data_IF_771788093146
#
_entry.id   IF_771788093146
#
_cell.length_a   1.000
_cell.length_b   1.000
_cell.length_c   1.000
_cell.angle_alpha   90.00
_cell.angle_beta   90.00
_cell.angle_gamma   90.00
#
_symmetry.space_group_name_H-M   'P 1'
#
loop_
_entity.id
_entity.type
_entity.pdbx_description
1 polymer ?
#
# COMPACT_ATOMS: atom_id res chain seq x y z
N UNK A 1 -3.34 -38.98 7.28
CA UNK A 1 -2.18 -38.86 6.29
C UNK A 1 -1.01 -37.74 7.25
N UNK A 2 0.07 -37.94 7.26
CA UNK A 2 1.07 -37.21 8.46
C UNK A 2 1.58 -36.36 6.79
N UNK A 3 1.16 -34.84 7.23
CA UNK A 3 2.01 -34.40 6.53
C UNK A 3 3.33 -34.52 6.42
N UNK A 4 3.50 -34.55 4.73
CA UNK A 4 4.95 -34.70 4.78
C UNK A 4 5.94 -33.42 5.13
N UNK A 5 7.37 -33.19 5.71
CA UNK A 5 8.44 -32.34 6.30
C UNK A 5 8.33 -31.50 5.52
N UNK A 6 8.52 -31.69 3.99
CA UNK A 6 8.29 -30.67 2.43
C UNK A 6 7.27 -29.88 2.58
N UNK A 7 5.84 -30.40 3.14
CA UNK A 7 4.80 -29.59 2.68
C UNK A 7 5.18 -28.30 3.77
N UNK A 8 5.36 -28.47 5.18
CA UNK A 8 5.38 -27.81 6.24
C UNK A 8 6.26 -26.56 5.74
N UNK A 9 7.42 -26.86 4.89
CA UNK A 9 8.38 -26.19 4.91
C UNK A 9 7.98 -25.08 3.94
N UNK A 10 7.48 -25.39 2.60
CA UNK A 10 6.72 -24.81 1.82
C UNK A 10 5.53 -23.70 2.13
N UNK A 11 5.10 -24.09 3.57
CA UNK A 11 4.04 -23.16 4.11
C UNK A 11 4.82 -22.08 4.58
N UNK A 12 6.14 -22.72 5.07
CA UNK A 12 6.40 -21.37 5.74
C UNK A 12 7.18 -20.45 5.38
N UNK A 13 7.99 -20.95 3.82
CA UNK A 13 8.99 -20.09 3.25
C UNK A 13 7.84 -19.23 2.44
N UNK A 14 6.65 -19.85 1.87
CA UNK A 14 5.40 -19.11 1.21
C UNK A 14 4.84 -17.75 2.08
N UNK A 15 4.45 -18.14 3.36
CA UNK A 15 4.13 -16.92 4.60
C UNK A 15 5.28 -15.89 4.51
N UNK A 16 6.50 -16.45 4.71
CA UNK A 16 7.44 -15.33 4.78
C UNK A 16 7.80 -14.83 3.48
N UNK A 17 7.97 -15.57 2.30
CA UNK A 17 8.23 -14.50 0.95
C UNK A 17 6.70 -13.41 0.91
N UNK A 18 5.33 -13.56 1.29
CA UNK A 18 4.22 -13.05 1.24
C UNK A 18 4.86 -11.77 2.18
N UNK A 19 5.31 -11.95 3.66
CA UNK A 19 5.40 -10.89 4.49
C UNK A 19 6.86 -10.10 4.03
N UNK A 20 7.66 -10.70 2.69
CA UNK A 20 8.69 -9.58 3.04
C UNK A 20 8.25 -8.78 1.36
N UNK A 21 7.37 -9.71 0.62
CA UNK A 21 6.90 -9.19 -0.08
C UNK A 21 6.03 -7.39 -0.15
N UNK A 22 5.13 -8.02 0.96
CA UNK A 22 4.40 -6.78 1.49
C UNK A 22 5.13 -5.82 2.48
N UNK A 23 6.15 -6.05 2.96
CA UNK A 23 7.36 -4.99 3.26
C UNK A 23 7.78 -4.47 2.48
N UNK A 24 8.71 -5.13 1.64
CA UNK A 24 9.44 -4.40 0.81
C UNK A 24 8.53 -3.37 -0.19
N UNK A 25 7.15 -4.25 -0.71
CA UNK A 25 5.87 -3.01 -0.99
C UNK A 25 5.69 -1.60 -0.38
N UNK A 26 5.41 -1.63 1.12
CA UNK A 26 5.48 -0.80 1.99
C UNK A 26 6.15 0.70 1.96
N UNK A 27 7.64 -0.44 2.39
CA UNK A 27 8.84 0.72 2.16
C UNK A 27 9.42 1.13 0.95
N UNK A 28 8.80 0.68 -0.41
CA UNK A 28 8.77 1.22 -1.72
C UNK A 28 8.10 2.64 -1.58
N UNK A 29 6.64 2.14 -1.51
CA UNK A 29 5.54 3.59 -1.61
C UNK A 29 5.87 4.40 -0.53
N UNK A 30 6.22 4.13 0.27
CA UNK A 30 6.85 5.06 1.74
C UNK A 30 7.65 5.99 1.05
N UNK A 31 8.80 5.01 0.55
CA UNK A 31 10.01 6.19 0.16
C UNK A 31 9.72 7.06 -1.39
N UNK A 32 8.56 6.25 -2.09
CA UNK A 32 8.36 7.15 -3.23
C UNK A 32 7.35 8.38 -2.95
N UNK A 33 6.52 8.21 -1.24
CA UNK A 33 5.64 9.26 -1.44
C UNK A 33 6.42 10.49 -0.73
N UNK A 34 7.80 10.15 0.04
CA UNK A 34 8.89 10.45 0.31
C UNK A 34 9.60 11.44 -0.62
N UNK A 35 9.31 10.99 -1.70
CA UNK A 35 10.39 11.68 -2.49
C UNK A 35 9.39 13.19 -3.26
N UNK A 36 8.36 12.05 -3.97
CA UNK A 36 7.78 13.20 -3.96
C UNK A 36 7.16 14.47 -2.85
N UNK A 37 7.36 14.64 -1.86
CA UNK A 37 7.31 15.64 -1.16
C UNK A 37 8.02 16.64 -1.32
N UNK A 38 9.35 15.77 -0.92
CA UNK A 38 10.66 16.47 -1.40
C UNK A 38 10.71 17.28 -2.62
N UNK A 39 10.49 16.69 -3.76
CA UNK A 39 10.04 17.39 -4.61
C UNK A 39 8.92 18.50 -4.75
N UNK A 40 7.95 18.37 -4.65
CA UNK A 40 7.19 19.72 -3.84
C UNK A 40 7.86 20.80 -3.07
N UNK A 41 8.20 20.81 -2.08
CA UNK A 41 8.77 21.35 -1.58
C UNK A 41 10.40 22.18 -2.14
N UNK A 42 10.82 21.45 -3.24
CA UNK A 42 12.18 21.87 -3.42
C UNK A 42 11.46 23.46 -4.74
N UNK A 43 9.86 23.23 -5.40
CA UNK A 43 9.62 23.84 -6.02
C UNK A 43 9.30 25.17 -5.37
N UNK A 44 8.17 24.54 -4.14
CA UNK A 44 8.28 26.20 -3.29
C UNK A 44 9.47 26.91 -2.96
N UNK A 45 10.09 26.15 -2.95
CA UNK A 45 11.28 26.76 -2.09
C UNK A 45 12.23 27.66 -3.42
N UNK A 46 11.67 27.14 -4.32
CA UNK A 46 12.69 27.75 -5.91
C UNK A 46 11.81 29.12 -5.70
N UNK A 47 10.42 29.31 -5.87
CA UNK A 47 9.39 30.02 -6.23
C UNK A 47 9.87 31.16 -4.68
N UNK A 48 10.09 30.43 -3.40
CA UNK A 48 10.15 31.62 -2.93
C UNK A 48 11.74 32.26 -2.41
N UNK A 49 12.56 31.74 -3.64
CA UNK A 49 13.94 32.16 -3.69
C UNK A 49 13.92 33.42 -4.59
N UNK A 50 12.98 32.95 -5.68
CA UNK A 50 12.89 33.85 -6.81
C UNK A 50 12.20 35.12 -6.24
N UNK A 51 11.07 34.95 -6.00
CA UNK A 51 9.88 36.28 -5.65
C UNK A 51 9.48 36.59 -3.64
N UNK A 52 10.93 36.29 -3.14
CA UNK A 52 10.83 36.41 -1.77
C UNK A 52 9.82 35.42 -1.11
N UNK A 53 9.54 36.28 0.11
CA UNK A 53 8.18 35.49 0.84
C UNK A 53 6.96 36.55 0.90
N UNK A 54 6.07 36.39 0.16
CA UNK A 54 5.15 37.31 -0.31
C UNK A 54 3.58 36.51 0.04
N UNK A 55 2.98 37.62 0.00
CA UNK A 55 1.43 37.03 0.22
C UNK A 55 0.93 36.25 -1.12
N UNK A 56 1.63 35.96 -2.27
CA UNK A 56 1.15 35.10 -3.13
C UNK A 56 2.01 33.86 -3.05
N UNK A 57 3.45 33.82 -2.41
CA UNK A 57 3.73 32.76 -2.01
C UNK A 57 3.53 31.73 -0.84
N UNK A 58 3.00 32.50 0.08
CA UNK A 58 2.00 31.64 1.46
C UNK A 58 0.46 31.44 0.79
N UNK A 59 -0.24 31.90 -0.02
CA UNK A 59 -1.41 31.79 -0.47
C UNK A 59 -1.03 29.74 -1.11
N UNK A 60 0.06 29.91 -2.50
CA UNK A 60 0.45 29.13 -3.04
C UNK A 60 0.90 27.79 -2.43
N UNK A 61 1.40 28.23 -1.21
CA UNK A 61 1.79 27.01 -0.34
C UNK A 61 0.67 26.50 0.54
N UNK A 62 -0.76 27.38 1.28
CA UNK A 62 -1.83 26.65 1.62
C UNK A 62 -2.83 26.01 0.36
N UNK A 63 -2.88 26.31 -0.87
CA UNK A 63 -3.26 25.72 -1.64
C UNK A 63 -2.98 24.56 -2.27
N UNK A 64 -1.60 24.30 -2.28
CA UNK A 64 -0.54 22.94 -2.07
C UNK A 64 -1.26 21.97 -1.31
N UNK A 65 -1.02 22.84 0.48
CA UNK A 65 -0.90 22.21 0.85
C UNK A 65 -2.83 21.32 1.49
N UNK A 66 -3.95 21.91 0.57
CA UNK A 66 -5.37 21.57 0.96
C UNK A 66 -5.46 20.42 -0.18
N UNK A 67 -4.90 20.71 -1.56
CA UNK A 67 -5.06 20.11 -2.61
C UNK A 67 -4.38 18.31 -2.59
N UNK A 68 -3.20 18.75 -1.15
CA UNK A 68 -2.79 17.24 -0.71
C UNK A 68 -3.52 16.79 0.61
N UNK A 69 -4.25 17.27 1.14
CA UNK A 69 -4.91 16.91 2.43
C UNK A 69 -6.37 16.22 1.39
N UNK A 70 -6.79 17.07 0.42
CA UNK A 70 -7.66 16.30 -0.28
C UNK A 70 -7.36 14.89 -1.17
N UNK A 71 -6.31 14.46 -1.86
CA UNK A 71 -5.82 13.57 -2.70
C UNK A 71 -5.12 12.97 -1.69
N UNK A 72 -5.13 12.85 -0.31
CA UNK A 72 -4.67 11.58 0.47
C UNK A 72 -6.46 11.43 0.79
N UNK A 73 -7.39 12.06 0.98
CA UNK A 73 -8.76 11.72 1.35
C UNK A 73 -9.62 10.31 0.39
N UNK A 74 -9.02 11.58 -0.81
CA UNK A 74 -9.20 10.31 -1.76
C UNK A 74 -8.69 9.21 -2.24
N UNK A 75 -7.52 9.33 -2.37
CA UNK A 75 -6.87 7.99 -2.04
C UNK A 75 -7.33 6.85 -0.77
N UNK A 76 -7.36 7.48 0.11
CA UNK A 76 -8.03 6.36 0.99
C UNK A 76 -8.73 5.96 0.75
N UNK A 77 -10.28 6.56 0.13
CA UNK A 77 -11.37 6.16 -0.44
C UNK A 77 -11.13 4.70 -1.54
N UNK A 78 -10.38 5.28 -2.53
CA UNK A 78 -9.97 4.25 -3.30
C UNK A 78 -9.45 2.91 -2.96
N UNK A 79 -8.66 3.06 -1.94
CA UNK A 79 -8.02 1.76 -1.38
C UNK A 79 -8.59 1.32 -0.86
N UNK A 80 -9.76 2.02 0.16
CA UNK A 80 -10.48 1.02 0.98
C UNK A 80 -11.68 0.27 -0.19
N UNK A 81 -12.11 0.77 -1.27
CA UNK A 81 -12.40 -0.52 -2.24
C UNK A 81 -11.92 -1.12 -2.91
N UNK A 82 -10.29 -0.88 -3.07
CA UNK A 82 -9.07 -1.82 -3.56
C UNK A 82 -9.40 -3.10 -2.80
N UNK A 83 -9.27 -2.81 -1.45
CA UNK A 83 -9.26 -3.71 -0.31
C UNK A 83 -10.47 -4.61 -0.17
N UNK A 84 -11.52 -3.86 -0.11
CA UNK A 84 -12.60 -4.79 -0.48
C UNK A 84 -12.93 -5.72 -1.53
N UNK A 85 -12.56 -4.96 -2.55
CA UNK A 85 -12.53 -6.32 -3.65
C UNK A 85 -10.90 -7.03 -4.08
N UNK A 86 -10.22 -7.24 -3.37
CA UNK A 86 -9.21 -7.89 -2.96
C UNK A 86 -9.29 -9.12 -2.02
N UNK A 87 -10.42 -8.87 -1.03
CA UNK A 87 -10.63 -9.55 -0.06
C UNK A 87 -11.71 -10.41 -0.63
N UNK A 88 -12.53 -9.84 -1.14
CA UNK A 88 -13.79 -11.14 -1.55
C UNK A 88 -12.70 -11.44 -2.93
N UNK A 89 -11.94 -11.56 -3.51
CA UNK A 89 -11.21 -12.09 -4.62
C UNK A 89 -10.67 -13.33 -3.82
N UNK A 90 -9.63 -13.00 -3.06
CA UNK A 90 -9.05 -14.01 -1.77
C UNK A 90 -9.67 -14.72 -1.59
N UNK A 91 -11.11 -14.57 -1.04
CA UNK A 91 -12.25 -15.52 -1.10
C UNK A 91 -12.69 -16.39 -1.74
N UNK A 92 -12.98 -16.02 -2.67
CA UNK A 92 -13.17 -16.86 -4.09
C UNK A 92 -12.00 -17.94 -3.93
N UNK A 93 -10.31 -17.36 -3.91
CA UNK A 93 -9.52 -18.35 -4.43
C UNK A 93 -8.89 -19.15 -2.94
N UNK A 94 -9.52 -19.33 -2.26
CA UNK A 94 -9.45 -19.79 -0.76
C UNK A 94 -11.10 -20.92 -1.02
N UNK A 95 -12.13 -20.54 -1.62
CA UNK A 95 -12.78 -21.18 -1.97
C UNK A 95 -12.63 -22.12 -3.21
N UNK A 96 -12.12 -21.51 -4.17
CA UNK A 96 -11.66 -22.92 -5.12
C UNK A 96 -10.53 -23.77 -4.77
N UNK A 97 -9.12 -23.34 -3.62
CA UNK A 97 -8.28 -24.21 -3.20
C UNK A 97 -8.76 -25.21 -2.43
N UNK A 98 -9.86 -24.88 -1.74
CA UNK A 98 -10.67 -26.00 -0.58
C UNK A 98 -11.95 -26.81 -1.65
N UNK A 99 -12.00 -26.73 -2.75
CA UNK A 99 -12.61 -27.50 -3.65
C UNK A 99 -11.70 -28.25 -4.26
N UNK A 100 -10.58 -28.27 -4.59
CA UNK A 100 -9.27 -29.17 -4.99
C UNK A 100 -8.36 -29.53 -4.03
N UNK A 101 -8.53 -29.00 -2.93
CA UNK A 101 -8.02 -29.77 -1.71
C UNK A 101 -8.76 -29.84 -0.30
N UNK A 102 -9.45 -30.50 -0.56
CA UNK A 102 -10.33 -30.84 0.61
C UNK A 102 -10.07 -31.03 2.23
N UNK A 103 -8.84 -31.56 2.27
CA UNK A 103 -7.59 -31.59 3.19
C UNK A 103 -6.97 -30.11 3.93
N UNK A 104 -7.53 -29.23 3.14
CA UNK A 104 -7.44 -28.00 3.86
C UNK A 104 -8.66 -27.24 4.56
N UNK A 105 -9.45 -27.45 4.00
CA UNK A 105 -10.98 -26.98 4.76
C UNK A 105 -10.96 -27.60 6.26
N UNK A 106 -9.87 -28.15 6.69
CA UNK A 106 -10.02 -28.14 8.63
C UNK A 106 -9.39 -27.57 9.35
N UNK A 107 -7.69 -27.13 8.51
CA UNK A 107 -7.34 -25.79 9.49
C UNK A 107 -7.72 -24.34 9.19
N UNK A 108 -8.64 -24.02 8.45
CA UNK A 108 -8.58 -22.52 9.14
C UNK A 108 -10.29 -22.49 9.07
N UNK A 109 -10.37 -22.40 10.09
CA UNK A 109 -11.53 -22.20 10.91
C UNK A 109 -11.58 -21.06 11.60
#
# INVERSE_FOLDING_TARGET
MKRTKQDKLFWIQFDQSNRDFLSNTATFMLSFAISLIALLLSVVAIIIAINGITLYTICVVIILGAIMIFASFWFSIKVKRILKNSKNSNEQLQKELFEQYPEYKNRYH
#
